data_IF_858394959187
#
_entry.id   IF_858394959187
#
_cell.length_a   1.000
_cell.length_b   1.000
_cell.length_c   1.000
_cell.angle_alpha   90.00
_cell.angle_beta   90.00
_cell.angle_gamma   90.00
#
_symmetry.space_group_name_H-M   'P 1'
#
loop_
_entity.id
_entity.type
_entity.pdbx_description
1 polymer ?
#
# COMPACT_ATOMS: atom_id res chain seq x y z
N UNK A 1 11.01 -14.44 6.91
CA UNK A 1 10.14 -13.01 7.34
C UNK A 1 9.76 -12.45 5.46
N UNK A 2 8.70 -12.48 5.58
CA UNK A 2 8.38 -11.54 3.97
C UNK A 2 7.65 -10.45 4.76
N UNK A 3 7.58 -9.41 3.18
CA UNK A 3 7.26 -8.00 3.75
C UNK A 3 6.16 -7.78 2.73
N UNK A 4 5.47 -7.63 2.96
CA UNK A 4 4.01 -7.48 2.05
C UNK A 4 3.64 -5.99 2.23
N UNK A 5 3.81 -5.03 0.70
CA UNK A 5 3.13 -4.17 0.21
C UNK A 5 1.85 -4.53 -0.21
N UNK A 6 1.27 -3.20 0.40
CA UNK A 6 -0.31 -3.19 0.04
C UNK A 6 -0.39 -1.81 -0.16
N UNK A 7 -1.18 -1.76 -1.32
CA UNK A 7 -1.98 -0.20 -1.67
C UNK A 7 -3.04 -0.20 -1.16
N UNK A 8 -3.52 1.50 -0.74
CA UNK A 8 -4.86 1.62 -0.08
C UNK A 8 -6.04 1.81 -1.20
N UNK A 9 -5.64 2.81 -1.83
CA UNK A 9 -6.59 3.14 -2.62
C UNK A 9 -6.86 2.02 -4.18
N UNK A 10 -7.64 1.21 -4.19
CA UNK A 10 -8.23 0.48 -5.14
C UNK A 10 -7.81 -1.28 -4.70
N UNK A 11 -6.83 -1.42 -3.37
CA UNK A 11 -6.71 -3.04 -3.21
C UNK A 11 -7.41 -3.00 -1.59
N UNK A 12 -6.76 -1.91 -0.59
CA UNK A 12 -7.63 -2.24 0.78
C UNK A 12 -8.46 -1.75 0.60
N UNK A 13 -9.09 -0.70 0.15
CA UNK A 13 -10.35 0.31 0.04
C UNK A 13 -11.42 -0.88 -1.06
N UNK A 14 -11.17 -1.88 -1.61
CA UNK A 14 -11.81 -2.23 -2.65
C UNK A 14 -11.89 -3.88 -1.40
N UNK A 15 -11.44 -4.25 -1.04
CA UNK A 15 -11.60 -5.69 0.19
C UNK A 15 -11.03 -5.51 1.27
N UNK A 16 -11.85 -4.48 2.34
CA UNK A 16 -11.02 -4.17 3.53
C UNK A 16 -10.44 -5.07 4.06
N UNK A 17 -12.14 -5.92 4.63
CA UNK A 17 -11.99 -7.35 5.42
C UNK A 17 -10.78 -8.48 5.13
N UNK A 18 -10.90 -8.47 3.82
CA UNK A 18 -9.99 -9.62 3.23
C UNK A 18 -8.43 -8.98 4.00
N UNK A 19 -7.99 -7.74 3.43
CA UNK A 19 -6.66 -7.26 3.47
C UNK A 19 -6.61 -7.21 5.20
N UNK A 20 -7.22 -6.81 5.99
CA UNK A 20 -7.23 -6.15 7.57
C UNK A 20 -6.78 -7.81 7.79
N UNK A 21 -7.42 -8.83 7.50
CA UNK A 21 -7.72 -10.70 7.63
C UNK A 21 -6.52 -11.04 7.60
N UNK A 22 -6.32 -10.99 6.30
CA UNK A 22 -4.57 -11.26 5.85
C UNK A 22 -3.20 -10.43 5.94
N UNK A 23 -3.69 -8.83 6.88
CA UNK A 23 -2.76 -8.55 7.31
C UNK A 23 -2.06 -8.97 8.72
N UNK A 24 -3.54 -8.99 9.77
CA UNK A 24 -3.33 -9.06 11.10
C UNK A 24 -2.38 -11.28 11.31
N UNK A 25 -2.80 -11.72 9.83
CA UNK A 25 -2.49 -13.00 9.57
C UNK A 25 -0.77 -13.18 9.86
N UNK A 26 -0.48 -12.06 8.66
CA UNK A 26 0.85 -12.13 8.62
C UNK A 26 2.13 -11.46 9.82
N UNK A 27 1.44 -10.25 10.08
CA UNK A 27 2.16 -10.15 11.62
C UNK A 27 2.29 -10.83 12.60
N UNK A 28 0.90 -11.84 12.30
CA UNK A 28 1.03 -12.64 13.65
C UNK A 28 1.81 -13.79 13.65
N UNK A 29 2.33 -14.22 12.49
CA UNK A 29 3.53 -15.09 12.07
C UNK A 29 4.83 -14.50 11.76
N UNK A 30 4.93 -12.93 12.59
CA UNK A 30 6.51 -12.73 12.53
C UNK A 30 6.41 -11.96 11.34
N UNK A 31 5.66 -11.91 10.54
CA UNK A 31 5.62 -11.02 9.20
C UNK A 31 5.54 -9.54 9.08
N UNK A 32 5.71 -8.63 7.65
CA UNK A 32 5.75 -7.50 7.89
C UNK A 32 4.65 -6.94 6.91
N UNK A 33 3.59 -5.85 7.03
CA UNK A 33 3.11 -5.34 6.57
C UNK A 33 3.03 -3.72 6.22
N UNK A 34 3.50 -3.44 5.08
CA UNK A 34 3.76 -1.90 4.40
C UNK A 34 2.56 -1.61 3.53
N UNK A 35 2.23 -0.58 4.32
CA UNK A 35 1.04 0.51 3.75
C UNK A 35 1.94 1.23 2.72
N UNK A 36 1.45 1.09 1.26
CA UNK A 36 2.17 2.19 0.45
C UNK A 36 1.55 2.61 -0.59
N UNK A 37 1.13 4.17 -0.39
CA UNK A 37 0.26 4.82 -0.75
C UNK A 37 0.75 6.16 -1.47
N UNK A 38 -0.01 7.25 -1.90
CA UNK A 38 0.08 8.29 -2.76
C UNK A 38 0.03 9.19 -1.98
N UNK A 39 -1.07 8.86 -0.81
CA UNK A 39 -1.29 10.12 0.12
C UNK A 39 0.05 10.45 1.24
N UNK A 40 -0.05 12.06 1.46
CA UNK A 40 0.30 11.77 2.62
C UNK A 40 0.34 11.36 3.88
N UNK A 41 1.28 11.05 4.43
CA UNK A 41 1.15 10.63 6.08
C UNK A 41 0.92 11.83 7.02
N UNK A 42 -0.53 11.53 7.49
CA UNK A 42 -1.23 12.30 8.71
C UNK A 42 -2.30 11.57 8.67
N UNK A 43 -3.02 12.71 9.62
CA UNK A 43 -4.35 12.40 10.52
C UNK A 43 -5.30 11.89 9.14
N UNK A 44 -5.68 12.12 8.36
CA UNK A 44 -6.45 12.06 7.21
C UNK A 44 -6.60 10.33 6.86
N UNK A 45 -4.71 10.12 5.98
CA UNK A 45 -4.66 8.81 6.36
C UNK A 45 -5.06 7.95 6.92
N UNK A 46 -4.74 8.13 8.49
CA UNK A 46 -4.55 7.30 9.79
C UNK A 46 -6.41 7.18 9.97
N UNK A 47 -7.53 8.15 9.70
CA UNK A 47 -9.12 7.88 9.79
C UNK A 47 -9.52 7.12 8.72
N UNK A 48 -8.92 7.18 7.28
CA UNK A 48 -9.10 6.13 6.22
C UNK A 48 -8.56 4.84 6.28
N UNK A 49 -7.37 4.89 7.22
CA UNK A 49 -7.09 3.36 7.77
C UNK A 49 -7.78 2.38 8.84
N UNK A 50 -8.69 3.95 9.74
CA UNK A 50 -9.36 3.20 10.36
C UNK A 50 -10.59 2.92 10.05
N UNK A 51 -11.25 3.48 8.91
CA UNK A 51 -12.33 3.17 8.27
C UNK A 51 -12.41 1.81 7.38
N UNK A 52 -11.17 2.25 7.04
CA UNK A 52 -11.12 0.33 6.20
C UNK A 52 -10.36 -0.53 7.64
N UNK A 53 -10.03 -0.46 8.37
CA UNK A 53 -10.18 -1.26 9.59
C UNK A 53 -8.71 -2.47 9.56
N UNK A 54 -7.73 -1.31 9.01
CA UNK A 54 -6.23 -1.42 9.34
C UNK A 54 -5.77 -1.13 10.43
N UNK A 55 -6.69 0.06 11.36
CA UNK A 55 -6.47 0.32 13.04
C UNK A 55 -7.45 0.10 13.29
N UNK A 56 -7.34 -0.57 14.71
CA UNK A 56 -8.45 -0.43 15.52
C UNK A 56 -8.11 -0.52 16.94
N UNK A 57 -9.01 -0.93 18.00
CA UNK A 57 -8.91 -0.31 18.94
C UNK A 57 -7.73 -1.90 19.69
N UNK A 58 -7.19 -2.84 18.74
CA UNK A 58 -6.95 -3.93 18.94
C UNK A 58 -5.25 -3.67 18.56
N UNK A 59 -5.29 -2.64 17.58
CA UNK A 59 -4.04 -1.50 17.10
C UNK A 59 -3.79 -2.01 15.50
N UNK A 60 -2.85 -1.82 15.18
CA UNK A 60 -2.62 -1.58 14.12
C UNK A 60 -2.33 -2.86 12.94
N UNK A 61 -3.00 -3.29 11.89
CA UNK A 61 -2.94 -4.14 11.53
C UNK A 61 -1.65 -3.91 9.86
N UNK A 62 -0.73 -3.19 10.77
CA UNK A 62 0.54 -2.98 9.64
C UNK A 62 1.54 -2.41 10.48
N UNK A 63 3.10 -2.46 10.05
CA UNK A 63 4.00 -2.74 10.45
C UNK A 63 4.52 -1.45 9.95
N UNK A 64 4.55 -0.63 9.10
CA UNK A 64 4.83 0.55 8.17
C UNK A 64 4.05 1.47 7.31
N UNK A 65 4.81 2.90 6.99
CA UNK A 65 3.73 3.39 5.99
C UNK A 65 4.92 3.95 4.96
N UNK A 66 4.58 3.58 3.89
CA UNK A 66 5.72 4.04 2.62
C UNK A 66 4.61 5.21 2.32
N UNK A 67 4.69 6.42 2.19
CA UNK A 67 4.03 7.71 1.40
C UNK A 67 5.11 7.99 0.75
N UNK A 68 4.44 8.11 -0.84
CA UNK A 68 5.04 8.94 -1.97
C UNK A 68 5.25 10.04 -1.54
N UNK A 69 4.07 10.88 -1.27
CA UNK A 69 4.01 12.59 -0.89
C UNK A 69 4.42 13.04 0.35
N UNK A 70 4.88 12.19 1.43
CA UNK A 70 5.90 12.26 2.14
C UNK A 70 6.95 12.30 2.64
N UNK A 71 7.93 11.13 1.18
CA UNK A 71 8.80 11.06 0.78
C UNK A 71 9.35 12.54 -0.09
N UNK A 72 8.71 12.92 -1.33
CA UNK A 72 8.90 13.82 -2.24
C UNK A 72 8.84 15.04 -1.63
N UNK A 73 7.97 15.45 -0.13
CA UNK A 73 7.95 16.33 0.39
C UNK A 73 8.77 16.68 1.63
N UNK A 74 9.66 15.79 1.79
CA UNK A 74 10.94 15.44 2.37
C UNK A 74 12.19 16.14 1.81
N UNK A 75 12.23 15.98 0.76
CA UNK A 75 13.49 15.90 -0.31
C UNK A 75 13.34 17.05 -1.04
N UNK A 76 12.00 18.24 -1.18
CA UNK A 76 11.78 19.09 -1.20
C UNK A 76 11.38 19.28 -2.45
N UNK A 77 10.54 17.94 -3.40
CA UNK A 77 10.18 18.01 -4.24
C UNK A 77 8.87 19.29 -4.73
N UNK A 78 8.67 19.55 -5.58
CA UNK A 78 7.30 20.29 -5.73
C UNK A 78 6.26 20.23 -6.04
N UNK A 79 5.49 19.75 -5.09
CA UNK A 79 4.14 19.10 -4.97
C UNK A 79 2.89 20.46 -4.68
N UNK A 80 1.84 19.81 -5.87
CA UNK A 80 0.53 21.19 -5.67
C UNK A 80 -0.05 20.15 -5.03
N UNK A 81 -1.41 21.10 -4.64
CA UNK A 81 -2.72 20.43 -3.83
C UNK A 81 -4.02 21.07 -4.17
N UNK A 82 -4.90 20.81 -5.16
CA UNK A 82 -5.96 20.50 -5.18
C UNK A 82 -6.96 21.19 -4.26
N UNK A 83 -6.94 22.03 -4.29
CA UNK A 83 -8.27 22.74 -3.60
C UNK A 83 -7.63 23.33 -1.69
N UNK A 84 -6.26 22.81 -1.74
CA UNK A 84 -5.91 23.54 -0.18
C UNK A 84 -5.54 22.41 0.57
N UNK A 85 -6.65 21.08 -0.22
CA UNK A 85 -6.68 19.94 0.75
C UNK A 85 -5.40 18.55 0.44
N UNK A 86 -4.55 18.58 1.80
CA UNK A 86 -3.41 17.88 1.84
C UNK A 86 -4.02 16.45 1.32
N UNK A 87 -4.96 16.19 0.69
CA UNK A 87 -5.45 15.08 0.79
C UNK A 87 -4.77 14.55 -0.74
N UNK A 88 -5.00 15.44 -1.82
CA UNK A 88 -4.52 15.21 -3.18
C UNK A 88 -3.40 16.06 -4.13
N UNK A 89 -2.33 15.48 -3.58
CA UNK A 89 -1.07 15.63 -3.94
C UNK A 89 -0.73 15.45 -5.11
N UNK A 90 -0.46 16.64 -6.35
CA UNK A 90 -0.01 16.18 -7.46
C UNK A 90 1.70 16.78 -7.73
N UNK A 91 2.21 16.15 -8.43
CA UNK A 91 3.57 15.98 -8.42
C UNK A 91 3.92 15.38 -10.22
N UNK A 92 4.77 15.83 -10.97
CA UNK A 92 5.16 15.36 -12.15
C UNK A 92 5.21 14.13 -12.51
N UNK A 93 4.62 13.09 -12.84
CA UNK A 93 4.46 11.86 -13.31
C UNK A 93 5.54 11.38 -13.19
N UNK A 94 6.73 11.69 -14.36
CA UNK A 94 7.83 11.00 -14.17
C UNK A 94 8.52 10.63 -12.66
N UNK A 95 8.44 11.46 -11.79
CA UNK A 95 8.63 11.41 -9.79
C UNK A 95 7.78 10.24 -9.23
N UNK A 96 6.44 10.69 -10.01
CA UNK A 96 5.16 10.11 -8.76
C UNK A 96 5.48 8.39 -9.35
N UNK A 97 5.46 8.18 -9.85
CA UNK A 97 5.32 6.62 -10.86
C UNK A 97 6.57 5.90 -10.27
N UNK A 98 8.06 6.28 -10.45
CA UNK A 98 9.30 5.49 -9.72
C UNK A 98 9.28 5.34 -8.46
N UNK A 99 8.16 6.73 -7.48
CA UNK A 99 8.83 6.95 -6.62
C UNK A 99 8.71 5.35 -5.78
N UNK A 100 7.20 4.92 -6.08
CA UNK A 100 6.16 3.70 -5.54
C UNK A 100 7.56 2.53 -4.82
N UNK A 101 7.91 2.25 -6.64
CA UNK A 101 8.89 0.64 -6.88
C UNK A 101 10.17 1.41 -5.62
N UNK A 102 10.89 2.50 -5.77
CA UNK A 102 11.87 3.27 -4.78
C UNK A 102 11.62 2.57 -3.68
N UNK A 103 10.61 3.47 -3.01
CA UNK A 103 10.01 2.96 -1.63
C UNK A 103 10.45 1.70 -1.63
N UNK A 104 9.51 0.62 -2.02
CA UNK A 104 9.13 -0.55 -2.05
C UNK A 104 10.70 -1.38 -2.02
N UNK A 105 12.07 -1.13 -3.26
CA UNK A 105 13.29 -1.34 -3.13
C UNK A 105 14.07 -1.26 -1.71
N UNK A 106 13.69 0.10 -1.34
CA UNK A 106 14.61 0.99 -0.06
C UNK A 106 14.13 0.24 1.38
N UNK A 107 12.70 -0.51 1.48
CA UNK A 107 12.49 -0.64 2.25
C UNK A 107 12.68 -2.46 2.39
N UNK A 108 13.13 -3.13 1.19
CA UNK A 108 12.90 -4.66 1.09
C UNK A 108 11.37 -5.03 0.74
N UNK A 109 10.62 -4.50 0.40
CA UNK A 109 9.24 -5.10 -0.03
C UNK A 109 9.48 -6.40 -0.45
N UNK A 110 8.86 -7.24 -0.52
CA UNK A 110 8.97 -8.74 -1.12
C UNK A 110 7.80 -8.68 -2.05
N UNK A 111 6.77 -8.39 -1.55
CA UNK A 111 5.75 -8.58 -2.72
C UNK A 111 5.09 -6.93 -2.75
N UNK A 112 4.51 -6.75 -3.45
CA UNK A 112 3.42 -5.51 -3.91
C UNK A 112 2.40 -5.70 -4.67
N UNK A 113 1.06 -5.33 -3.85
CA UNK A 113 -0.22 -5.84 -4.04
C UNK A 113 -0.48 -4.40 -4.39
N UNK A 114 -1.18 -3.77 -5.37
CA UNK A 114 -1.17 -2.73 -5.80
C UNK A 114 -2.38 -2.31 -7.79
N UNK A 115 -3.40 -2.03 -7.84
CA UNK A 115 -4.10 -2.06 -8.88
C UNK A 115 -3.83 -1.37 -9.74
N UNK A 116 -2.79 -0.29 -10.14
CA UNK A 116 -2.19 0.21 -10.80
C UNK A 116 -1.31 -0.28 -11.87
N UNK A 117 -1.76 -0.56 -13.46
CA UNK A 117 -0.53 -1.10 -14.39
C UNK A 117 0.18 0.04 -14.61
N UNK A 118 0.00 1.44 -14.32
CA UNK A 118 1.38 1.88 -14.50
C UNK A 118 2.80 2.08 -13.54
N UNK A 119 2.43 1.24 -13.05
CA UNK A 119 3.50 0.99 -11.51
C UNK A 119 4.47 0.13 -12.24
N UNK A 120 3.66 -1.28 -12.58
CA UNK A 120 4.30 -2.56 -12.85
C UNK A 120 5.72 -2.16 -13.60
N UNK A 121 5.82 -1.48 -14.47
CA UNK A 121 7.01 -1.09 -15.38
C UNK A 121 8.17 -0.91 -14.46
N UNK A 122 8.36 0.20 -13.71
CA UNK A 122 8.56 0.16 -12.20
C UNK A 122 9.22 -0.91 -11.53
N UNK A 123 8.81 -2.05 -11.14
CA UNK A 123 8.78 -3.03 -10.55
C UNK A 123 9.51 -4.08 -11.34
N UNK A 124 9.96 -4.14 -12.46
CA UNK A 124 10.71 -5.02 -12.98
C UNK A 124 12.23 -5.30 -13.08
N UNK A 125 13.14 -3.96 -12.47
CA UNK A 125 14.29 -3.67 -12.27
C UNK A 125 14.70 -4.01 -10.97
N UNK A 126 13.71 -4.40 -10.20
CA UNK A 126 14.48 -4.34 -8.73
C UNK A 126 13.44 -5.94 -8.41
N UNK A 127 14.08 -6.07 -6.87
CA UNK A 127 13.56 -7.81 -6.38
C UNK A 127 12.12 -7.75 -5.78
N UNK A 128 11.09 -6.78 -5.44
CA UNK A 128 10.29 -6.58 -5.00
C UNK A 128 8.87 -7.20 -6.57
N UNK A 129 8.07 -8.40 -6.01
CA UNK A 129 6.88 -8.75 -7.15
C UNK A 129 6.46 -8.51 -6.39
N UNK A 130 5.44 -7.58 -8.58
CA UNK A 130 4.45 -6.87 -8.25
C UNK A 130 3.18 -7.45 -8.78
N UNK A 131 2.14 -7.51 -8.09
CA UNK A 131 0.95 -8.33 -8.01
C UNK A 131 0.21 -7.26 -8.15
N UNK A 132 -0.60 -6.99 -9.82
CA UNK A 132 -1.84 -5.96 -10.02
C UNK A 132 -2.91 -6.94 -9.70
N UNK A 133 -3.53 -5.71 -8.65
CA UNK A 133 -5.12 -6.51 -8.27
C UNK A 133 -5.80 -6.50 -8.75
N UNK A 134 -5.94 -7.54 -10.19
CA UNK A 134 -7.34 -7.49 -10.94
C UNK A 134 -8.51 -8.04 -9.89
N UNK A 135 -9.83 -8.37 -10.66
CA UNK A 135 -11.16 -8.90 -10.32
C UNK A 135 -10.38 -10.37 -10.33
N UNK A 136 -9.93 -11.25 -11.09
CA UNK A 136 -9.19 -12.28 -10.97
C UNK A 136 -8.47 -12.55 -10.14
N UNK A 137 -7.48 -12.07 -9.73
CA UNK A 137 -6.34 -11.65 -8.45
C UNK A 137 -7.40 -12.05 -7.13
N UNK A 138 -8.22 -10.94 -7.13
CA UNK A 138 -9.51 -11.16 -6.25
C UNK A 138 -9.79 -11.94 -6.09
N UNK A 139 -10.64 -12.89 -7.08
CA UNK A 139 -11.46 -14.13 -6.72
C UNK A 139 -10.60 -15.52 -6.29
N UNK A 140 -9.30 -15.74 -7.15
CA UNK A 140 -8.15 -16.35 -6.91
C UNK A 140 -7.53 -16.18 -5.13
N UNK A 141 -7.25 -15.41 -4.49
CA UNK A 141 -7.30 -15.08 -3.34
C UNK A 141 -8.57 -15.50 -2.18
N UNK A 142 -9.30 -14.83 -2.62
CA UNK A 142 -10.64 -15.25 -2.09
C UNK A 142 -11.39 -16.80 -1.69
N UNK A 143 -10.39 -17.28 -2.74
CA UNK A 143 -11.09 -18.98 -2.87
C UNK A 143 -9.77 -19.59 -1.71
N UNK A 144 -8.53 -19.25 -1.92
CA UNK A 144 -7.52 -19.90 -0.95
C UNK A 144 -7.60 -19.80 0.12
N UNK A 145 -7.94 -18.42 0.73
CA UNK A 145 -8.51 -18.12 1.59
C UNK A 145 -9.83 -18.71 2.43
N UNK A 146 -10.73 -18.83 1.75
CA UNK A 146 -12.01 -19.38 2.08
C UNK A 146 -11.87 -21.05 2.56
N UNK A 147 -10.63 -21.40 1.51
CA UNK A 147 -10.41 -23.36 1.81
C UNK A 147 -9.24 -23.08 2.68
N UNK A 148 -8.66 -22.25 3.34
CA UNK A 148 -7.40 -22.51 4.20
C UNK A 148 -8.46 -22.45 5.74
N UNK A 149 -9.58 -22.19 5.92
CA UNK A 149 -9.62 -22.05 7.59
C UNK A 149 -9.14 -20.96 8.42
N UNK A 150 -9.27 -19.91 8.10
CA UNK A 150 -8.84 -18.49 8.58
C UNK A 150 -9.94 -17.63 8.78
#
# INVERSE_FOLDING_TARGET
MIRLGLDLHGVITVDPSFFSGLSAFMIGEGNEVYIVTGREDGDELRAEMTENGMENDGGRLYTNVLSITTYQKAIGTPIQYLDGRKSQPMMDPAVWNPTKAMLCATAGVDIMIDDSDIYEKYFRDIKTQYITYTPAVRYFLTKIFSYGGI
#
